data_IF_692745594255
#
_entry.id   IF_692745594255
#
_cell.length_a   1.000
_cell.length_b   1.000
_cell.length_c   1.000
_cell.angle_alpha   90.00
_cell.angle_beta   90.00
_cell.angle_gamma   90.00
#
_symmetry.space_group_name_H-M   'P 1'
#
loop_
_entity.id
_entity.type
_entity.pdbx_description
1 polymer ?
#
# COMPACT_ATOMS: atom_id res chain seq x y z
N UNK A 1 37.17 -44.62 -28.09
CA UNK A 1 35.42 -44.86 -27.36
C UNK A 1 35.20 -43.73 -27.04
N UNK A 2 34.66 -42.61 -27.29
CA UNK A 2 34.00 -41.47 -27.54
C UNK A 2 32.70 -41.64 -26.61
N UNK A 3 32.53 -41.07 -25.62
CA UNK A 3 30.80 -41.24 -25.22
C UNK A 3 30.38 -39.91 -24.89
N UNK A 4 29.04 -40.13 -25.32
CA UNK A 4 28.29 -38.93 -25.53
C UNK A 4 27.75 -38.26 -24.32
N UNK A 5 28.06 -37.55 -23.40
CA UNK A 5 27.29 -37.06 -22.44
C UNK A 5 25.93 -36.30 -22.71
N UNK A 6 24.73 -36.51 -23.15
CA UNK A 6 23.80 -35.98 -23.46
C UNK A 6 23.43 -35.08 -22.21
N UNK A 7 23.95 -33.53 -21.98
CA UNK A 7 23.05 -32.64 -21.27
C UNK A 7 21.74 -32.56 -21.60
N UNK A 8 20.61 -33.23 -20.45
CA UNK A 8 19.72 -33.23 -20.39
C UNK A 8 19.71 -31.67 -19.97
N UNK A 9 18.62 -30.39 -20.95
CA UNK A 9 18.32 -29.14 -20.64
C UNK A 9 17.62 -29.24 -19.07
N UNK A 10 18.26 -28.48 -18.30
CA UNK A 10 17.03 -28.44 -17.29
C UNK A 10 15.71 -27.90 -17.86
N UNK A 11 14.86 -29.11 -18.24
CA UNK A 11 13.70 -28.76 -17.67
C UNK A 11 13.13 -27.26 -17.33
N UNK A 12 12.75 -26.60 -17.87
CA UNK A 12 12.02 -25.05 -17.35
C UNK A 12 10.83 -26.09 -16.26
N UNK A 13 11.32 -25.50 -15.16
CA UNK A 13 10.62 -25.71 -13.98
C UNK A 13 9.91 -24.59 -14.00
N UNK A 14 8.54 -24.75 -15.02
CA UNK A 14 7.43 -23.84 -14.71
C UNK A 14 6.78 -23.48 -13.10
N UNK A 15 7.73 -22.92 -12.60
CA UNK A 15 7.12 -22.65 -11.56
C UNK A 15 5.64 -21.47 -12.06
N UNK A 16 5.18 -22.44 -11.17
CA UNK A 16 3.59 -22.06 -11.50
C UNK A 16 3.26 -20.94 -9.68
N UNK A 17 4.10 -19.68 -10.25
CA UNK A 17 4.41 -19.12 -9.69
C UNK A 17 2.89 -18.76 -9.14
N UNK A 18 2.59 -19.42 -8.11
CA UNK A 18 1.13 -19.00 -7.68
C UNK A 18 0.44 -17.80 -7.77
N UNK A 19 -0.54 -17.32 -8.39
CA UNK A 19 -1.11 -15.90 -8.97
C UNK A 19 -1.40 -15.56 -7.52
N UNK A 20 -0.89 -14.54 -7.42
CA UNK A 20 -1.05 -14.19 -5.99
C UNK A 20 -2.78 -13.46 -6.14
N UNK A 21 -3.46 -13.67 -4.96
CA UNK A 21 -4.83 -13.30 -5.15
C UNK A 21 -4.75 -11.75 -4.16
N UNK A 22 -5.99 -11.00 -4.20
CA UNK A 22 -6.35 -10.07 -3.94
C UNK A 22 -5.88 -10.07 -2.64
N UNK A 23 -6.55 -11.09 -2.01
CA UNK A 23 -6.56 -11.39 -0.14
C UNK A 23 -5.11 -11.08 0.31
N UNK A 24 -4.65 -12.00 -0.55
CA UNK A 24 -3.04 -12.56 0.03
C UNK A 24 -2.44 -11.12 -0.05
N UNK A 25 -2.44 -10.50 -1.07
CA UNK A 25 -1.87 -8.82 -1.38
C UNK A 25 -2.48 -7.93 -0.31
N UNK A 26 -3.65 -8.27 0.04
CA UNK A 26 -4.01 -7.41 1.30
C UNK A 26 -3.86 -7.83 2.31
N UNK A 27 -3.43 -9.14 2.88
CA UNK A 27 -3.03 -9.47 4.01
C UNK A 27 -1.50 -9.06 4.40
N UNK A 28 -0.45 -9.13 2.93
CA UNK A 28 0.67 -8.32 3.25
C UNK A 28 0.96 -6.98 3.49
N UNK A 29 0.01 -6.12 2.75
CA UNK A 29 0.16 -5.11 3.11
C UNK A 29 -0.49 -4.17 4.74
N UNK A 30 -1.32 -4.77 4.86
CA UNK A 30 -1.94 -4.33 6.16
C UNK A 30 -1.66 -5.04 7.38
N UNK A 31 -0.46 -6.23 7.08
CA UNK A 31 0.47 -7.12 7.90
C UNK A 31 2.12 -6.01 8.86
N UNK A 32 2.51 -5.32 7.52
CA UNK A 32 3.08 -3.98 7.32
C UNK A 32 3.20 -2.86 8.30
N UNK A 33 3.56 -2.80 9.31
CA UNK A 33 3.20 -1.73 10.01
C UNK A 33 4.18 -0.61 9.54
N UNK A 34 4.83 -0.39 9.10
CA UNK A 34 5.01 0.89 8.06
C UNK A 34 3.88 1.16 6.89
N UNK A 35 3.91 0.35 6.14
CA UNK A 35 2.97 0.39 4.97
C UNK A 35 1.52 0.75 5.54
N UNK A 36 1.33 0.49 6.32
CA UNK A 36 -0.33 0.34 6.60
C UNK A 36 -0.43 1.53 8.21
N UNK A 37 0.40 2.09 8.75
CA UNK A 37 0.30 3.60 9.14
C UNK A 37 0.26 4.80 8.18
N UNK A 38 -1.24 5.12 8.41
CA UNK A 38 -1.81 6.26 7.66
C UNK A 38 -0.73 7.56 8.11
N UNK A 39 -0.65 8.23 6.87
CA UNK A 39 0.27 9.72 7.52
C UNK A 39 -0.79 10.81 6.95
N UNK A 40 -1.04 12.04 8.01
CA UNK A 40 -1.37 12.89 7.77
C UNK A 40 -0.56 14.04 6.64
N UNK A 41 -0.90 14.76 5.81
CA UNK A 41 -0.58 15.38 4.71
C UNK A 41 -1.18 16.62 4.57
N UNK A 42 -0.50 18.01 5.65
CA UNK A 42 -1.02 19.28 5.58
C UNK A 42 -1.52 19.84 4.17
N UNK A 43 -0.31 19.83 3.37
CA UNK A 43 -0.04 20.13 1.92
C UNK A 43 -1.09 19.70 1.11
N UNK A 44 -1.69 18.98 1.29
CA UNK A 44 -2.56 18.58 0.43
C UNK A 44 -3.68 18.68 0.23
N UNK A 45 -4.84 19.89 -0.89
CA UNK A 45 -6.17 19.96 -0.78
C UNK A 45 -6.97 19.54 -1.80
N UNK A 46 -5.85 18.50 -2.55
CA UNK A 46 -6.82 17.77 -3.70
C UNK A 46 -6.61 16.65 -4.05
N UNK A 47 -7.29 16.36 -5.19
CA UNK A 47 -6.89 14.87 -5.89
C UNK A 47 -5.41 15.21 -6.55
N UNK A 48 -5.53 16.12 -7.48
CA UNK A 48 -4.36 16.62 -8.50
C UNK A 48 -2.88 16.64 -7.58
N UNK A 49 -2.59 17.61 -6.55
CA UNK A 49 -1.86 18.10 -5.74
C UNK A 49 -1.26 16.22 -4.75
N UNK A 50 -2.23 15.21 -5.32
CA UNK A 50 -1.55 13.68 -5.00
C UNK A 50 -0.68 13.04 -6.08
N UNK A 51 -0.62 14.24 -7.61
CA UNK A 51 0.07 13.46 -7.98
C UNK A 51 1.64 13.18 -8.29
N UNK A 52 1.74 14.24 -7.37
CA UNK A 52 3.30 14.61 -7.05
C UNK A 52 3.67 13.79 -6.13
N UNK A 53 3.06 12.94 -5.45
CA UNK A 53 3.62 11.55 -4.71
C UNK A 53 4.40 10.82 -4.83
N UNK A 54 5.06 10.52 -4.54
CA UNK A 54 6.21 9.10 -4.85
C UNK A 54 5.59 8.28 -4.23
N UNK A 55 6.35 7.07 -4.22
CA UNK A 55 5.49 5.55 -3.35
C UNK A 55 5.33 5.66 -2.07
N UNK A 56 5.15 6.45 -1.49
CA UNK A 56 5.25 6.33 0.19
C UNK A 56 4.69 8.32 0.09
N UNK A 57 3.45 8.24 1.31
CA UNK A 57 2.89 7.09 2.16
C UNK A 57 1.95 6.43 1.13
N UNK A 58 1.41 4.98 1.68
CA UNK A 58 0.45 4.08 1.17
C UNK A 58 -0.95 4.77 1.04
N UNK A 59 -1.07 5.10 2.80
CA UNK A 59 -2.58 5.53 3.14
C UNK A 59 -1.97 7.03 3.55
N UNK A 60 -2.79 7.95 3.11
CA UNK A 60 -2.45 9.57 3.27
C UNK A 60 -4.03 9.96 3.40
N UNK A 61 -3.68 10.69 4.91
CA UNK A 61 -5.04 11.67 5.27
C UNK A 61 -4.87 12.84 4.90
N UNK A 62 -5.87 13.85 4.56
CA UNK A 62 -5.62 15.14 3.93
C UNK A 62 -7.10 16.07 3.86
N UNK A 63 -7.14 17.30 4.08
CA UNK A 63 -8.34 18.43 3.93
C UNK A 63 -9.33 18.00 5.46
N UNK A 64 -8.25 17.91 6.37
CA UNK A 64 -9.07 18.14 8.43
C UNK A 64 -9.59 19.66 7.93
N UNK A 65 -11.00 19.35 8.93
CA UNK A 65 -12.01 20.45 9.13
C UNK A 65 -12.39 19.73 10.31
N UNK A 66 -11.34 20.90 11.35
CA UNK A 66 -11.99 20.86 12.84
C UNK A 66 -13.53 21.27 13.12
N UNK A 67 -13.82 22.32 12.16
CA UNK A 67 -14.93 22.80 12.35
C UNK A 67 -16.33 22.15 12.07
N UNK A 68 -16.28 21.22 11.16
CA UNK A 68 -17.09 20.23 10.73
C UNK A 68 -16.71 18.57 11.43
N UNK A 69 -15.17 18.55 12.01
CA UNK A 69 -14.53 17.18 12.21
C UNK A 69 -14.90 16.58 11.07
N UNK A 70 -14.45 16.74 9.60
CA UNK A 70 -14.57 15.76 8.52
C UNK A 70 -13.00 15.31 7.99
N UNK A 71 -12.68 15.03 7.66
CA UNK A 71 -11.60 14.59 6.65
C UNK A 71 -11.39 13.84 5.41
N UNK A 72 -10.19 14.23 4.73
CA UNK A 72 -10.20 12.59 3.25
C UNK A 72 -8.73 11.98 3.83
N UNK A 73 -9.83 10.67 3.00
CA UNK A 73 -8.28 9.26 3.76
C UNK A 73 -8.56 8.74 2.05
N UNK A 74 -7.19 8.38 1.60
CA UNK A 74 -6.92 7.94 0.11
C UNK A 74 -5.89 7.22 0.37
N UNK A 75 -6.26 6.13 -0.64
CA UNK A 75 -4.77 5.40 -1.50
C UNK A 75 -3.71 5.59 -2.31
N UNK A 76 -2.61 5.49 -2.15
CA UNK A 76 -1.84 6.06 -3.21
C UNK A 76 -1.28 4.74 -4.23
N UNK A 77 -2.29 5.07 -5.42
CA UNK A 77 -2.59 3.87 -6.40
C UNK A 77 -0.88 3.83 -7.54
N UNK A 78 0.04 4.69 -6.86
CA UNK A 78 1.36 4.06 -7.46
C UNK A 78 2.28 3.21 -6.40
N UNK A 79 1.99 3.14 -5.50
CA UNK A 79 2.34 2.34 -3.89
C UNK A 79 1.58 1.07 -4.20
N UNK A 80 0.49 0.76 -4.40
CA UNK A 80 -0.38 -0.45 -4.81
C UNK A 80 0.46 -1.06 -5.84
N UNK A 81 0.31 -0.08 -6.90
CA UNK A 81 0.89 -0.20 -8.31
C UNK A 81 2.35 -1.22 -8.20
N UNK A 82 3.25 -0.30 -7.49
CA UNK A 82 4.61 -0.48 -6.96
C UNK A 82 4.61 -2.19 -6.08
N UNK A 83 3.92 -1.96 -5.40
CA UNK A 83 3.99 -3.43 -4.22
C UNK A 83 3.47 -4.93 -5.15
N UNK A 84 2.63 -4.70 -6.16
CA UNK A 84 1.68 -5.19 -7.15
C UNK A 84 2.96 -5.94 -8.14
N UNK A 85 3.53 -5.14 -8.43
CA UNK A 85 4.30 -5.53 -9.70
C UNK A 85 4.67 -6.78 -9.94
N UNK A 86 5.94 -7.22 -8.26
CA UNK A 86 6.66 -8.51 -8.80
C UNK A 86 5.82 -9.81 -8.15
N UNK A 87 4.19 -9.61 -8.24
CA UNK A 87 3.44 -10.66 -8.00
C UNK A 87 2.40 -10.71 -9.44
N UNK A 88 1.98 -9.51 -9.64
CA UNK A 88 1.09 -9.69 -11.12
C UNK A 88 1.80 -8.54 -11.93
N UNK A 89 1.92 -8.67 -13.22
CA UNK A 89 3.03 -7.96 -14.18
C UNK A 89 1.24 -6.83 -14.75
N UNK A 90 1.78 -5.91 -15.14
CA UNK A 90 0.82 -4.67 -15.51
C UNK A 90 0.14 -5.37 -16.90
N UNK A 91 0.34 -5.98 -17.50
CA UNK A 91 -0.03 -6.77 -18.65
C UNK A 91 -0.76 -8.02 -18.63
N UNK A 92 -0.91 -8.89 -17.22
CA UNK A 92 -1.56 -9.22 -16.76
C UNK A 92 -3.12 -9.45 -16.74
N UNK A 93 -4.25 -9.70 -17.06
CA UNK A 93 -5.41 -9.83 -17.60
C UNK A 93 -6.38 -8.78 -16.31
N UNK A 94 -5.34 -10.18 -14.86
CA UNK A 94 -6.42 -9.55 -13.72
C UNK A 94 -5.85 -8.97 -13.22
N UNK A 95 -4.88 -8.22 -13.41
CA UNK A 95 -3.82 -7.25 -12.96
C UNK A 95 -4.65 -5.94 -12.11
N UNK A 96 -6.04 -5.53 -13.28
CA UNK A 96 -6.36 -4.05 -13.04
C UNK A 96 -7.58 -4.85 -12.02
N UNK A 97 -8.07 -5.78 -12.02
CA UNK A 97 -9.05 -6.71 -11.12
C UNK A 97 -8.61 -6.10 -9.54
N UNK A 98 -7.12 -7.33 -9.96
CA UNK A 98 -6.42 -7.45 -8.44
C UNK A 98 -6.30 -5.86 -7.47
N UNK A 99 -5.50 -4.86 -8.57
CA UNK A 99 -5.37 -3.61 -7.68
C UNK A 99 -6.31 -2.95 -7.15
N UNK A 100 -7.32 -3.01 -7.72
CA UNK A 100 -9.00 -2.20 -7.38
C UNK A 100 -9.12 -2.94 -6.12
N UNK A 101 -9.52 -3.78 -6.39
CA UNK A 101 -10.15 -4.33 -5.09
C UNK A 101 -9.31 -4.57 -4.15
N UNK A 102 -7.62 -4.48 -3.91
CA UNK A 102 -7.00 -4.44 -2.90
C UNK A 102 -7.09 -3.11 -2.60
N UNK A 103 -7.02 -1.80 -3.39
CA UNK A 103 -7.18 -0.42 -3.03
C UNK A 103 -8.70 -0.05 -2.35
N UNK A 104 -9.65 -1.14 -2.61
CA UNK A 104 -11.08 -0.54 -2.52
C UNK A 104 -10.84 -1.04 -0.69
N UNK A 105 -10.41 -2.48 -0.08
CA UNK A 105 -10.36 -3.01 0.71
C UNK A 105 -9.20 -2.69 2.05
N UNK A 106 -8.40 -1.81 1.81
CA UNK A 106 -7.24 -1.29 2.11
C UNK A 106 -8.19 0.41 2.57
N UNK A 107 -8.43 1.04 1.80
CA UNK A 107 -9.26 2.15 1.75
C UNK A 107 -10.40 1.94 2.83
N UNK A 108 -11.42 0.94 2.77
CA UNK A 108 -12.22 0.92 3.62
C UNK A 108 -11.66 0.66 4.77
N UNK A 109 -10.77 -0.59 5.14
CA UNK A 109 -10.23 -0.94 6.29
C UNK A 109 -9.35 0.13 7.21
N UNK A 110 -8.72 0.95 6.47
CA UNK A 110 -8.03 1.96 6.66
C UNK A 110 -9.03 3.06 7.56
N UNK A 111 -9.96 3.46 6.54
CA UNK A 111 -11.17 4.57 7.23
C UNK A 111 -11.62 3.84 8.29
N UNK A 112 -12.14 2.42 8.45
CA UNK A 112 -12.63 2.18 9.53
C UNK A 112 -12.06 2.00 10.93
N UNK A 113 -10.13 1.49 10.75
CA UNK A 113 -9.58 2.36 11.86
C UNK A 113 -9.56 3.13 12.02
N UNK A 114 -9.10 4.19 11.12
CA UNK A 114 -9.06 5.63 11.70
C UNK A 114 -10.40 6.42 12.12
N UNK A 115 -11.40 6.10 12.00
CA UNK A 115 -13.06 6.57 12.78
C UNK A 115 -12.94 5.86 14.31
N UNK A 116 -12.30 4.49 14.17
CA UNK A 116 -12.26 4.14 15.52
C UNK A 116 -11.43 4.64 16.75
N UNK A 117 -10.46 4.96 16.13
CA UNK A 117 -9.39 5.33 16.68
C UNK A 117 -9.18 6.82 17.43
N UNK A 118 -10.13 7.87 15.87
CA UNK A 118 -10.96 8.99 16.75
C UNK A 118 -11.71 9.25 17.77
N UNK A 119 -12.35 8.27 17.57
CA UNK A 119 -13.33 8.02 18.47
C UNK A 119 -13.30 7.29 20.03
N UNK A 120 -11.74 6.80 20.12
CA UNK A 120 -11.21 5.81 21.30
C UNK A 120 -10.70 7.55 21.36
N UNK A 121 -10.00 8.33 21.22
CA UNK A 121 -9.07 9.28 21.62
C UNK A 121 -9.80 10.74 21.85
N UNK A 122 -10.45 11.08 20.82
CA UNK A 122 -10.87 12.57 20.89
C UNK A 122 -10.23 13.26 19.87
N UNK A 123 -9.07 12.60 19.18
CA UNK A 123 -8.40 13.78 18.38
C UNK A 123 -8.46 13.82 16.80
N UNK A 124 -7.77 14.34 16.30
CA UNK A 124 -8.56 14.44 14.85
C UNK A 124 -6.98 14.01 14.21
N UNK A 125 -7.56 13.61 12.97
CA UNK A 125 -5.95 12.84 12.41
C UNK A 125 -4.86 13.72 12.01
N UNK A 126 -4.84 15.06 12.11
CA UNK A 126 -3.94 16.14 11.93
C UNK A 126 -3.20 16.06 13.37
N UNK A 127 -3.41 15.33 14.44
CA UNK A 127 -2.95 15.20 15.76
C UNK A 127 -2.40 13.91 15.63
N UNK A 128 -2.92 13.12 15.33
CA UNK A 128 -2.77 11.05 15.82
C UNK A 128 -2.17 10.68 14.70
N UNK A 129 -1.85 11.33 13.51
CA UNK A 129 -1.13 10.62 11.83
C UNK A 129 0.04 11.52 11.36
N UNK A 130 0.57 12.81 12.01
CA UNK A 130 1.55 13.50 11.83
C UNK A 130 2.63 12.80 11.64
N UNK A 131 2.80 12.64 10.45
CA UNK A 131 4.76 12.01 10.06
C UNK A 131 5.76 13.36 10.77
N UNK A 132 6.63 12.52 11.70
CA UNK A 132 7.86 13.59 11.63
C UNK A 132 8.69 12.76 11.27
N UNK A 133 9.63 13.31 10.53
CA UNK A 133 10.19 12.54 9.27
C UNK A 133 11.61 12.09 10.38
N UNK A 134 11.98 12.59 11.69
CA UNK A 134 12.73 12.29 12.78
C UNK A 134 12.69 10.69 12.90
N UNK A 135 11.13 9.98 12.55
CA UNK A 135 11.23 8.49 13.04
C UNK A 135 11.63 7.54 12.22
N UNK A 136 12.38 8.06 11.42
CA UNK A 136 13.27 7.36 10.51
C UNK A 136 14.64 6.78 11.24
N UNK A 137 15.19 7.49 12.04
CA UNK A 137 16.08 7.96 12.76
C UNK A 137 16.63 7.62 13.87
N UNK A 138 15.55 6.67 14.46
CA UNK A 138 15.29 6.24 15.98
C UNK A 138 15.98 4.74 16.07
N UNK A 139 16.21 4.52 14.25
CA UNK A 139 16.11 2.58 14.28
C UNK A 139 17.61 2.15 13.83
N UNK A 140 18.15 3.54 13.65
CA UNK A 140 19.96 2.62 13.65
C UNK A 140 20.63 3.25 14.74
N UNK A 141 20.25 3.34 16.18
CA UNK A 141 21.02 3.37 17.73
C UNK A 141 21.55 2.05 18.11
#
# INVERSE_FOLDING_TARGET
MFGFFKKKKPEAETRQVSRLTAKQFIALTLSDEKLSMPVYLPGIRNEAECDELGLWPLIYIWNVDHATGTFSLSVNGKAIAHLLEPFVTREDPAYVEIRDEAMQVISEASMQSVLATIEKTGLMPDVLFVYHAEDVQREKG
#
